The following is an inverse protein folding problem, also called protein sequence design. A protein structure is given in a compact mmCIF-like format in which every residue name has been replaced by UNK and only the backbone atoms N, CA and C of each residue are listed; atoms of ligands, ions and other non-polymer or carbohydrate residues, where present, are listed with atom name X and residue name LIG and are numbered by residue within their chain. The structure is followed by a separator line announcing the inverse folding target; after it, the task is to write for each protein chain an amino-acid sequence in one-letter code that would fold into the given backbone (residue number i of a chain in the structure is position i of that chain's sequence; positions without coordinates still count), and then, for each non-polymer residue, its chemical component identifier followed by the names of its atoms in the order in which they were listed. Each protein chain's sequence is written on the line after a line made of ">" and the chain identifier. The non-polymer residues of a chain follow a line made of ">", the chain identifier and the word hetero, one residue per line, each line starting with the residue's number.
data_IF_510749989875
#
_entry.id   IF_510749989875
#
_cell.length_a   1.000
_cell.length_b   1.000
_cell.length_c   1.000
_cell.angle_alpha   90.00
_cell.angle_beta   90.00
_cell.angle_gamma   90.00
#
_symmetry.space_group_name_H-M   'P 1'
#
loop_
_entity.id
_entity.type
_entity.pdbx_description
1 polymer ?
#
# COMPACT_ATOMS: atom_id res chain seq x y z
N UNK A 1 7.87 -19.61 -12.02
CA UNK A 1 8.78 -21.07 -11.62
C UNK A 1 7.65 -21.96 -11.37
N UNK A 2 7.86 -23.25 -11.95
CA UNK A 2 7.19 -24.30 -11.37
C UNK A 2 6.80 -24.81 -9.75
N UNK A 3 7.38 -24.01 -8.99
CA UNK A 3 7.33 -24.34 -7.78
C UNK A 3 5.93 -24.46 -6.94
N UNK A 4 5.42 -25.40 -6.23
CA UNK A 4 4.57 -25.87 -5.19
C UNK A 4 3.84 -24.42 -4.84
N UNK A 5 2.83 -24.33 -5.13
CA UNK A 5 2.24 -23.01 -4.21
C UNK A 5 2.18 -22.90 -2.62
N UNK A 6 2.06 -24.11 -2.11
CA UNK A 6 2.35 -24.07 -0.73
C UNK A 6 3.61 -23.85 -0.18
N UNK A 7 4.22 -24.42 -0.87
CA UNK A 7 6.09 -24.44 -0.67
C UNK A 7 6.38 -23.15 -0.58
N UNK A 8 6.25 -22.43 -1.37
CA UNK A 8 6.37 -20.56 -1.46
C UNK A 8 5.64 -20.04 0.13
N UNK A 9 4.50 -20.12 0.18
CA UNK A 9 3.70 -19.74 0.77
C UNK A 9 4.17 -19.98 2.76
N UNK A 10 4.83 -21.41 2.16
CA UNK A 10 5.18 -21.68 3.52
C UNK A 10 6.90 -21.17 4.03
N UNK A 11 7.91 -21.39 2.91
CA UNK A 11 8.96 -20.01 3.18
C UNK A 11 8.99 -18.78 3.14
N UNK A 12 7.98 -18.38 2.55
CA UNK A 12 7.49 -16.76 3.00
C UNK A 12 7.09 -16.71 4.59
N UNK A 13 6.02 -16.97 4.64
CA UNK A 13 5.35 -17.05 6.16
C UNK A 13 6.79 -17.40 7.15
N UNK A 14 7.88 -18.14 7.18
CA UNK A 14 8.42 -18.41 8.15
C UNK A 14 9.43 -17.49 7.62
N UNK A 15 10.01 -16.78 6.69
CA UNK A 15 10.79 -15.65 6.29
C UNK A 15 10.07 -14.34 6.93
N UNK A 16 8.81 -14.19 7.14
CA UNK A 16 8.34 -13.27 7.55
C UNK A 16 8.20 -13.59 9.14
N UNK A 17 7.86 -14.77 9.59
CA UNK A 17 7.75 -14.92 11.08
C UNK A 17 9.48 -14.39 11.51
N UNK A 18 10.70 -14.80 11.09
CA UNK A 18 11.66 -14.64 11.69
C UNK A 18 12.19 -13.00 11.38
N UNK A 19 11.74 -12.19 10.51
CA UNK A 19 12.10 -10.51 9.91
C UNK A 19 11.20 -10.06 10.92
N UNK A 20 10.06 -10.38 11.70
CA UNK A 20 8.99 -10.22 12.93
C UNK A 20 10.01 -9.65 13.37
N UNK A 21 10.04 -11.26 14.27
CA UNK A 21 10.97 -10.75 15.31
C UNK A 21 12.23 -10.12 15.59
N UNK A 22 12.99 -9.99 14.49
CA UNK A 22 14.24 -9.41 14.70
C UNK A 22 13.75 -7.71 14.77
N UNK A 23 12.62 -7.29 13.86
CA UNK A 23 12.72 -6.07 13.60
C UNK A 23 12.01 -5.64 14.75
N UNK A 24 11.00 -6.47 15.56
CA UNK A 24 10.21 -5.79 16.66
C UNK A 24 11.46 -5.58 17.93
N UNK A 25 12.21 -6.43 18.06
CA UNK A 25 13.60 -6.11 19.05
C UNK A 25 14.21 -4.82 18.74
N UNK A 26 14.33 -4.75 17.22
CA UNK A 26 15.29 -2.98 17.26
C UNK A 26 13.83 -2.15 17.29
N UNK A 27 12.59 -2.35 17.53
CA UNK A 27 11.55 -1.20 17.64
C UNK A 27 11.47 -0.81 15.70
N UNK A 28 11.18 -1.90 14.91
CA UNK A 28 11.13 -1.48 13.68
C UNK A 28 10.15 -2.58 12.93
N UNK A 29 8.80 -1.16 12.42
CA UNK A 29 7.92 -2.58 11.97
C UNK A 29 8.22 -3.09 10.76
N UNK A 30 7.54 -4.05 10.57
CA UNK A 30 7.73 -5.47 9.25
C UNK A 30 6.67 -4.51 8.57
N UNK A 31 6.30 -4.71 6.97
CA UNK A 31 5.31 -4.66 6.28
C UNK A 31 5.84 -5.58 5.09
N UNK A 32 4.20 -6.37 4.75
CA UNK A 32 4.47 -6.73 3.41
C UNK A 32 3.82 -6.17 2.12
N UNK A 33 4.11 -6.21 1.00
CA UNK A 33 3.29 -5.05 0.30
C UNK A 33 2.73 -6.11 -0.91
N UNK A 34 1.09 -5.95 -1.69
CA UNK A 34 1.02 -6.93 -2.50
C UNK A 34 1.62 -5.85 -3.70
N UNK A 35 1.99 -6.79 -4.78
CA UNK A 35 2.34 -5.66 -6.22
C UNK A 35 0.97 -6.48 -7.57
N UNK A 36 0.52 -5.33 -8.09
CA UNK A 36 0.21 -5.85 -9.33
C UNK A 36 0.95 -6.84 -10.28
N UNK A 37 0.53 -7.80 -11.09
CA UNK A 37 0.75 -8.33 -11.72
C UNK A 37 0.76 -8.01 -13.27
N UNK A 38 0.68 -6.60 -13.43
CA UNK A 38 0.71 -6.17 -14.73
C UNK A 38 1.87 -5.63 -15.35
N UNK A 39 2.33 -4.95 -13.88
CA UNK A 39 3.70 -4.33 -14.03
C UNK A 39 5.29 -5.29 -13.24
N UNK A 40 4.72 -6.14 -12.78
CA UNK A 40 5.67 -7.47 -12.05
C UNK A 40 5.04 -8.81 -12.46
N UNK A 41 5.12 -8.90 -13.72
CA UNK A 41 4.25 -10.82 -13.91
C UNK A 41 4.79 -11.50 -13.21
N UNK A 42 3.68 -12.41 -12.79
CA UNK A 42 4.34 -13.83 -11.90
C UNK A 42 4.35 -13.20 -10.21
N UNK A 43 4.27 -11.50 -10.01
CA UNK A 43 4.75 -11.39 -8.44
C UNK A 43 4.15 -12.22 -7.57
N UNK A 44 4.35 -13.12 -6.43
CA UNK A 44 3.93 -14.09 -5.71
C UNK A 44 2.63 -13.46 -5.04
N UNK A 45 2.80 -12.01 -4.03
CA UNK A 45 1.93 -11.79 -3.35
C UNK A 45 1.27 -10.43 -4.26
N UNK A 46 0.01 -10.51 -4.84
CA UNK A 46 -0.80 -9.88 -5.32
C UNK A 46 -2.15 -9.25 -5.10
N UNK A 47 -2.61 -9.56 -4.15
CA UNK A 47 -3.93 -9.31 -3.70
C UNK A 47 -3.64 -8.88 -2.03
N UNK A 48 -4.61 -7.91 -1.37
CA UNK A 48 -5.28 -7.85 -0.18
C UNK A 48 -5.21 -8.61 0.50
N UNK A 49 -5.78 -9.31 0.61
CA UNK A 49 -6.99 -11.04 0.99
C UNK A 49 -5.59 -12.12 1.24
N UNK A 50 -4.66 -11.91 0.43
CA UNK A 50 -3.30 -12.80 0.30
C UNK A 50 -2.47 -12.38 1.46
N UNK A 51 -2.45 -11.42 1.05
CA UNK A 51 -1.35 -10.53 2.55
C UNK A 51 -2.21 -10.79 3.52
N UNK A 52 -3.28 -10.73 4.54
CA UNK A 52 -3.96 -10.41 5.35
C UNK A 52 -3.79 -12.27 5.97
N UNK A 53 -3.87 -12.97 5.08
CA UNK A 53 -3.88 -14.45 5.48
C UNK A 53 -2.79 -14.81 5.91
N UNK A 54 -1.97 -14.02 5.15
CA UNK A 54 -0.15 -14.74 5.42
C UNK A 54 -0.10 -14.17 7.00
N UNK A 55 -0.23 -12.67 6.71
CA UNK A 55 -0.20 -11.98 8.70
C UNK A 55 -1.00 -12.94 9.32
N UNK A 56 -2.24 -12.94 9.25
CA UNK A 56 -2.86 -13.93 10.30
C UNK A 56 -2.25 -15.41 10.53
N UNK A 57 -1.50 -16.26 9.78
CA UNK A 57 -0.90 -17.22 9.61
C UNK A 57 0.44 -17.32 10.39
N UNK A 58 1.40 -15.92 10.24
CA UNK A 58 2.46 -15.67 10.75
C UNK A 58 1.99 -15.55 11.95
N UNK A 59 1.12 -14.71 12.47
CA UNK A 59 0.71 -14.54 13.65
C UNK A 59 1.43 -13.40 14.56
N UNK A 60 2.19 -12.50 14.27
CA UNK A 60 3.10 -11.90 14.85
C UNK A 60 2.16 -10.17 14.45
N UNK A 61 2.60 -9.72 15.88
CA UNK A 61 2.09 -7.97 16.13
C UNK A 61 3.07 -7.18 15.49
N UNK A 62 3.98 -7.26 14.93
CA UNK A 62 4.51 -6.39 14.52
C UNK A 62 5.04 -7.05 13.07
N UNK A 63 3.68 -7.39 12.25
CA UNK A 63 3.74 -7.72 10.56
C UNK A 63 2.46 -7.20 9.93
N UNK A 64 2.60 -6.12 9.49
CA UNK A 64 1.82 -5.57 8.70
C UNK A 64 1.40 -5.01 7.27
N UNK A 65 0.48 -4.13 6.69
CA UNK A 65 0.11 -4.29 5.48
C UNK A 65 0.84 -2.78 5.14
N UNK A 66 1.74 -2.99 3.55
CA UNK A 66 1.09 -1.76 2.61
C UNK A 66 0.84 -1.98 1.90
N UNK A 67 -0.27 -1.04 1.85
CA UNK A 67 -0.87 -0.65 0.59
C UNK A 67 -1.20 0.29 0.11
N UNK A 68 -0.72 -0.22 -1.65
CA UNK A 68 -0.07 0.77 -2.44
C UNK A 68 -1.55 0.98 -3.30
N UNK A 69 -2.19 2.26 -3.39
CA UNK A 69 -3.30 2.19 -4.19
C UNK A 69 -3.23 1.69 -5.60
N UNK A 70 -2.36 2.46 -6.36
CA UNK A 70 -1.79 1.67 -7.60
C UNK A 70 -1.83 0.81 -7.86
N UNK A 71 -1.28 -0.43 -7.29
CA UNK A 71 -0.90 -1.71 -7.33
C UNK A 71 -2.67 -1.91 -6.92
N UNK A 72 -3.67 -1.59 -5.87
CA UNK A 72 -4.68 -2.07 -5.93
C UNK A 72 -5.58 -1.53 -6.54
N UNK A 73 -6.01 -0.34 -7.23
CA UNK A 73 -6.79 0.10 -8.15
C UNK A 73 -6.65 -0.94 -9.35
N UNK A 74 -5.17 -1.81 -9.68
CA UNK A 74 -4.89 -2.29 -10.70
C UNK A 74 -5.45 -3.87 -10.52
N UNK A 75 -5.35 -4.45 -9.54
CA UNK A 75 -5.83 -5.95 -9.23
C UNK A 75 -7.29 -6.11 -8.96
N UNK A 76 -7.97 -4.84 -7.78
CA UNK A 76 -8.84 -5.23 -7.14
C UNK A 76 -10.26 -4.03 -7.58
N UNK A 77 -9.52 -2.98 -7.65
CA UNK A 77 -10.43 -1.36 -7.02
C UNK A 77 -11.05 -1.34 -5.98
N UNK A 78 -12.44 -1.10 -6.07
CA UNK A 78 -12.82 -0.64 -4.59
C UNK A 78 -11.66 0.04 -3.36
N UNK A 79 -11.43 0.90 -3.63
CA UNK A 79 -10.23 1.30 -2.64
C UNK A 79 -10.98 2.17 -1.80
N UNK A 80 -11.67 2.47 -2.13
CA UNK A 80 -12.28 3.63 -0.28
C UNK A 80 -12.43 2.09 0.68
N UNK A 81 -13.33 0.85 -0.09
CA UNK A 81 -13.86 0.30 1.03
C UNK A 81 -12.88 -0.57 1.79
N UNK A 82 -12.25 -1.28 0.57
CA UNK A 82 -11.09 -1.89 0.90
C UNK A 82 -9.63 -1.58 2.35
N UNK A 83 -9.21 -0.16 2.44
CA UNK A 83 -8.90 0.62 2.85
C UNK A 83 -9.53 0.90 4.29
N UNK A 84 -10.93 1.46 4.15
CA UNK A 84 -11.69 1.12 5.35
C UNK A 84 -11.43 0.13 6.30
N UNK A 85 -12.26 -1.28 5.92
CA UNK A 85 -12.27 -2.18 6.27
C UNK A 85 -11.09 -3.30 6.84
N UNK A 86 -10.30 -2.67 6.46
CA UNK A 86 -8.64 -3.37 6.47
C UNK A 86 -7.54 -2.00 7.27
N UNK A 87 -8.35 -0.88 7.98
CA UNK A 87 -7.26 0.10 8.37
C UNK A 87 -6.43 -0.22 9.73
N UNK A 88 -6.67 -0.81 10.60
CA UNK A 88 -6.00 -1.55 11.78
C UNK A 88 -4.81 -2.47 10.81
N UNK A 89 -4.91 -2.78 9.45
CA UNK A 89 -3.59 -4.10 9.42
C UNK A 89 -2.82 -3.34 8.51
N UNK A 90 -3.32 -1.90 8.49
CA UNK A 90 -2.19 -1.15 7.27
C UNK A 90 -1.52 -0.21 8.21
N UNK A 91 0.18 -0.28 8.12
CA UNK A 91 0.79 0.56 8.67
C UNK A 91 1.28 1.60 7.81
N UNK A 92 1.51 1.77 6.43
CA UNK A 92 1.68 2.23 5.30
C UNK A 92 0.59 2.16 4.38
N UNK A 93 0.66 3.33 3.46
CA UNK A 93 0.08 3.73 2.03
C UNK A 93 0.99 4.31 1.11
N UNK A 94 0.94 4.13 0.03
CA UNK A 94 1.67 4.64 -1.06
C UNK A 94 0.44 5.05 -2.03
N UNK A 95 0.99 6.20 -2.87
CA UNK A 95 -0.14 6.26 -4.43
C UNK A 95 0.69 6.62 -5.54
N UNK A 96 0.11 6.33 -6.59
CA UNK A 96 0.35 6.96 -7.92
C UNK A 96 -1.08 6.63 -8.94
N UNK A 97 -0.75 7.42 -9.68
CA UNK A 97 -2.83 6.88 -10.50
C UNK A 97 -2.27 6.17 -11.88
N UNK A 98 -3.27 5.59 -11.66
CA UNK A 98 -3.61 4.39 -12.74
C UNK A 98 -4.13 4.98 -14.04
N UNK A 99 -3.67 5.18 -15.58
CA UNK A 99 -2.77 4.11 -16.03
C UNK A 99 -0.96 4.13 -15.98
N UNK A 100 -0.75 5.42 -15.80
CA UNK A 100 0.40 6.38 -16.00
C UNK A 100 1.69 6.03 -14.83
N UNK A 101 1.09 5.59 -13.81
CA UNK A 101 1.93 5.60 -12.77
C UNK A 101 2.41 6.90 -12.34
N UNK A 102 1.98 8.14 -12.47
CA UNK A 102 1.98 9.82 -12.67
C UNK A 102 1.62 9.88 -11.30
N UNK A 103 1.76 11.37 -11.27
CA UNK A 103 0.74 12.43 -10.14
C UNK A 103 -0.46 11.70 -10.17
N UNK A 104 -0.81 11.95 -8.75
CA UNK A 104 -2.45 11.94 -8.62
C UNK A 104 -3.06 13.11 -9.37
N UNK A 105 -4.26 12.48 -9.96
CA UNK A 105 -5.25 13.47 -11.45
C UNK A 105 -4.71 13.46 -12.51
N UNK A 106 -3.46 12.49 -12.90
CA UNK A 106 -3.31 12.49 -14.43
C UNK A 106 -4.20 11.43 -14.81
N UNK A 107 -4.68 10.38 -14.25
CA UNK A 107 -5.41 9.14 -14.60
C UNK A 107 -7.06 9.13 -13.83
N UNK A 108 -7.22 7.42 -13.59
CA UNK A 108 -8.80 7.47 -13.36
C UNK A 108 -9.10 7.71 -11.88
N UNK A 109 -8.22 7.42 -11.26
CA UNK A 109 -8.40 7.64 -10.17
C UNK A 109 -9.02 8.74 -9.23
N UNK A 110 -9.69 9.33 -8.47
CA UNK A 110 -10.42 10.66 -7.45
C UNK A 110 -9.61 10.53 -6.65
N UNK A 111 -8.26 11.04 -6.51
CA UNK A 111 -7.66 11.52 -5.60
C UNK A 111 -8.24 12.34 -4.19
N UNK A 112 -8.81 13.58 -4.82
CA UNK A 112 -9.36 14.36 -3.83
C UNK A 112 -10.32 13.63 -2.90
N UNK A 113 -11.50 12.81 -3.25
CA UNK A 113 -12.31 11.80 -2.58
C UNK A 113 -11.56 10.73 -1.38
N UNK A 114 -10.41 10.17 -2.21
CA UNK A 114 -9.53 9.21 -1.48
C UNK A 114 -9.00 9.78 -0.19
N UNK A 115 -8.18 11.07 -0.33
CA UNK A 115 -8.09 11.55 0.62
C UNK A 115 -8.75 12.31 1.71
N UNK A 116 -10.30 12.51 1.54
CA UNK A 116 -11.26 13.17 2.43
C UNK A 116 -11.82 11.67 3.08
N UNK A 117 -11.81 10.91 2.10
CA UNK A 117 -11.83 9.27 2.79
C UNK A 117 -11.17 8.74 3.84
N UNK A 118 -10.04 8.60 3.58
CA UNK A 118 -8.86 8.08 4.46
C UNK A 118 -8.47 9.42 5.95
N UNK A 119 -8.94 10.39 5.52
CA UNK A 119 -8.59 11.21 7.19
C UNK A 119 -10.08 10.79 7.75
N UNK A 120 -11.20 11.18 6.92
CA UNK A 120 -12.45 10.43 7.77
C UNK A 120 -12.46 8.93 8.58
N UNK A 121 -11.80 8.16 7.86
CA UNK A 121 -11.69 6.66 8.52
C UNK A 121 -10.97 7.16 10.01
N UNK A 122 -9.83 7.83 9.83
CA UNK A 122 -8.84 8.01 11.19
C UNK A 122 -7.13 7.81 10.49
N UNK A 123 -6.84 7.40 9.48
CA UNK A 123 -5.60 6.84 9.37
C UNK A 123 -4.80 8.04 9.79
N UNK A 124 -3.70 7.77 10.75
CA UNK A 124 -2.66 8.78 10.71
C UNK A 124 -1.16 8.52 10.53
N UNK A 125 -1.17 7.75 9.37
CA UNK A 125 0.16 7.53 9.13
C UNK A 125 0.39 8.09 7.75
N UNK A 126 1.87 8.03 7.24
CA UNK A 126 2.16 8.50 5.93
C UNK A 126 1.80 7.83 4.89
N UNK A 127 1.07 8.63 3.61
CA UNK A 127 0.99 8.60 2.52
C UNK A 127 2.20 8.94 1.60
N UNK A 128 2.92 7.71 1.20
CA UNK A 128 3.95 7.85 -0.16
C UNK A 128 3.52 8.20 -1.07
N UNK A 129 4.20 9.21 -1.72
CA UNK A 129 4.25 9.63 -3.25
C UNK A 129 5.22 8.77 -4.20
N UNK A 130 4.95 7.59 -4.34
CA UNK A 130 5.50 6.16 -4.97
C UNK A 130 5.37 6.72 -6.71
N UNK A 131 5.02 7.52 -7.32
CA UNK A 131 5.08 7.91 -8.39
C UNK A 131 6.20 8.14 -9.77
N UNK A 132 6.03 8.26 -10.70
CA UNK A 132 6.84 8.46 -11.96
C UNK A 132 6.36 9.76 -12.55
N UNK A 133 7.10 10.96 -12.41
CA UNK A 133 7.01 12.22 -12.34
C UNK A 133 6.45 12.06 -14.10
N UNK A 134 5.70 13.16 -14.53
CA UNK A 134 5.55 12.93 -16.13
C UNK A 134 6.18 13.75 -16.97
N UNK A 135 6.52 15.06 -16.13
CA UNK A 135 7.29 15.97 -16.47
C UNK A 135 8.44 16.33 -15.78
N UNK A 136 9.21 15.94 -15.30
CA UNK A 136 10.18 16.40 -14.11
C UNK A 136 9.52 15.89 -12.79
N UNK A 137 10.52 16.13 -11.56
CA UNK A 137 9.89 16.07 -10.29
C UNK A 137 8.97 17.72 -9.75
N UNK A 138 9.65 18.44 -9.99
CA UNK A 138 9.32 19.69 -9.52
C UNK A 138 8.18 20.09 -10.33
N UNK A 139 7.59 20.25 -11.54
CA UNK A 139 7.11 20.66 -12.27
C UNK A 139 5.73 19.86 -11.92
N UNK A 140 5.26 18.34 -11.64
CA UNK A 140 4.25 17.54 -10.99
C UNK A 140 4.12 17.83 -9.74
N UNK A 141 4.59 18.88 -9.02
CA UNK A 141 4.41 18.63 -7.54
C UNK A 141 2.74 20.13 -7.71
N UNK A 142 2.13 20.11 -8.58
CA UNK A 142 0.55 21.06 -8.31
C UNK A 142 -0.16 20.36 -7.73
N UNK A 143 -0.08 19.14 -7.46
CA UNK A 143 -0.96 18.38 -7.31
C UNK A 143 -0.57 18.39 -5.31
N UNK A 144 0.43 18.31 -5.05
CA UNK A 144 0.87 18.72 -3.31
C UNK A 144 0.74 19.82 -2.87
N UNK A 145 0.96 21.30 -3.65
CA UNK A 145 0.54 22.34 -3.15
C UNK A 145 -0.88 22.60 -3.48
N UNK A 146 -1.76 21.86 -3.84
CA UNK A 146 -3.21 22.36 -3.58
C UNK A 146 -3.56 21.74 -2.60
N UNK A 147 -2.94 20.76 -1.66
CA UNK A 147 -3.08 19.69 -0.44
C UNK A 147 -2.39 20.43 0.70
N UNK A 148 -1.21 21.17 0.74
CA UNK A 148 0.07 22.01 1.27
C UNK A 148 -0.77 23.45 1.73
N UNK A 149 -1.58 23.61 0.81
CA UNK A 149 -2.37 25.06 1.15
C UNK A 149 -3.43 24.65 2.01
N UNK A 150 -4.37 23.59 2.48
CA UNK A 150 -5.34 23.36 2.91
C UNK A 150 -5.20 22.63 4.30
N UNK A 151 -4.39 23.28 5.15
CA UNK A 151 -4.15 22.74 6.80
C UNK A 151 -5.38 22.01 6.86
N UNK A 152 -4.16 21.04 7.33
CA UNK A 152 -5.44 19.50 7.87
C UNK A 152 -6.09 20.31 8.96
N UNK A 153 -7.42 19.49 8.99
CA UNK A 153 -8.54 19.62 9.63
C UNK A 153 -8.08 19.46 11.51
N UNK A 154 -7.35 18.15 11.20
CA UNK A 154 -6.70 17.77 12.56
C UNK A 154 -5.20 18.22 12.80
N UNK A 155 -5.92 19.07 13.50
CA UNK A 155 -5.04 19.95 14.86
C UNK A 155 -5.11 20.47 15.96
#
# INVERSE_FOLDING_TARGET
>A
AGADRKVLEDVFAENLAFAAEKLEQAGIRLLIEPINTRDIPGFFLNYTDQALVLIDRVGSKNLFLQYDIYHMQIMEGDLARTIEVNLDRIAHIQLADNPGRHEPGTGEINFPFLYEHIDRIGYSGWIGAEYKPKAGTEAGLGWFQALAGQGSAAA
#
